data_IF_625623103751
#
_entry.id   IF_625623103751
#
_cell.length_a   1.000
_cell.length_b   1.000
_cell.length_c   1.000
_cell.angle_alpha   90.00
_cell.angle_beta   90.00
_cell.angle_gamma   90.00
#
_symmetry.space_group_name_H-M   'P 1'
#
loop_
_entity.id
_entity.type
_entity.pdbx_description
1 polymer ?
#
# COMPACT_ATOMS: atom_id res chain seq x y z
N UNK A 1 10.57 -21.50 25.81
CA UNK A 1 10.74 -20.53 25.46
C UNK A 1 10.55 -20.19 24.18
N UNK A 2 9.92 -18.99 23.47
CA UNK A 2 9.47 -19.07 21.80
C UNK A 2 11.58 -18.74 21.52
N UNK A 3 11.73 -19.22 20.39
CA UNK A 3 13.14 -19.30 19.96
C UNK A 3 13.30 -17.69 19.28
N UNK A 4 12.57 -17.32 19.25
CA UNK A 4 12.21 -16.07 18.26
C UNK A 4 10.90 -14.97 18.55
N UNK A 5 11.45 -13.54 17.99
CA UNK A 5 10.18 -12.75 18.15
C UNK A 5 10.16 -12.03 17.66
N UNK A 6 8.82 -12.08 16.81
CA UNK A 6 7.85 -11.14 15.71
C UNK A 6 8.08 -9.62 16.27
N UNK A 7 8.04 -9.17 15.00
CA UNK A 7 7.77 -7.63 15.09
C UNK A 7 6.62 -7.01 13.84
N UNK A 8 5.79 -6.68 14.25
CA UNK A 8 5.23 -6.07 12.88
C UNK A 8 5.50 -4.55 12.60
N UNK A 9 5.73 -4.41 11.82
CA UNK A 9 6.42 -3.26 11.20
C UNK A 9 5.59 -2.30 10.52
N UNK A 10 4.03 -2.88 10.63
CA UNK A 10 2.88 -1.90 9.56
C UNK A 10 2.95 -0.31 10.98
N UNK A 11 2.58 -0.54 11.77
CA UNK A 11 2.56 0.31 13.10
C UNK A 11 3.70 1.41 13.15
N UNK A 12 4.94 1.36 12.73
CA UNK A 12 6.34 2.19 12.53
C UNK A 12 6.07 3.00 11.57
N UNK A 13 5.61 2.09 10.22
CA UNK A 13 5.84 2.72 8.79
C UNK A 13 4.75 3.77 8.97
N UNK A 14 3.49 3.55 9.40
CA UNK A 14 2.36 4.76 9.60
C UNK A 14 3.24 6.04 10.19
N UNK A 15 4.54 5.74 11.71
CA UNK A 15 4.76 6.87 12.79
C UNK A 15 6.27 7.50 11.27
N UNK A 16 6.85 6.45 10.92
CA UNK A 16 7.54 7.00 9.47
C UNK A 16 7.04 7.95 8.23
N UNK A 17 5.72 7.26 8.25
CA UNK A 17 4.24 8.36 6.75
C UNK A 17 4.44 9.67 7.90
N UNK A 18 4.15 9.37 8.56
CA UNK A 18 3.01 10.90 9.59
C UNK A 18 4.90 11.90 9.53
N UNK A 19 6.16 11.13 10.00
CA UNK A 19 6.95 12.23 9.98
C UNK A 19 7.36 12.38 8.47
N UNK A 20 7.37 11.98 7.35
CA UNK A 20 7.65 12.67 5.96
C UNK A 20 6.61 13.21 5.17
N UNK A 21 5.11 12.33 5.62
CA UNK A 21 3.92 13.82 5.50
C UNK A 21 3.85 15.03 6.03
N UNK A 22 4.93 15.69 7.25
CA UNK A 22 4.91 16.58 7.98
C UNK A 22 6.00 17.54 7.15
N UNK A 23 6.99 16.89 6.72
CA UNK A 23 8.28 17.32 6.42
C UNK A 23 7.80 17.66 4.66
N UNK A 24 7.09 16.80 4.30
CA UNK A 24 6.33 17.50 2.86
C UNK A 24 5.46 18.46 2.66
N UNK A 25 4.67 18.63 3.78
CA UNK A 25 3.85 19.74 3.93
C UNK A 25 4.85 20.76 4.20
N UNK A 26 5.58 21.18 5.21
CA UNK A 26 6.98 22.62 5.73
C UNK A 26 7.38 22.93 4.22
N UNK A 27 8.06 21.68 3.56
CA UNK A 27 8.76 22.39 2.14
C UNK A 27 8.01 22.55 1.12
N UNK A 28 6.69 22.40 0.92
CA UNK A 28 5.94 22.98 0.04
C UNK A 28 5.40 24.31 0.66
N UNK A 29 5.03 24.60 2.11
CA UNK A 29 4.86 25.87 2.48
C UNK A 29 5.94 26.76 2.43
N UNK A 30 7.11 26.66 2.29
CA UNK A 30 8.50 26.87 2.86
C UNK A 30 8.51 27.36 0.71
N UNK A 31 8.32 27.13 -0.33
CA UNK A 31 8.26 27.32 -1.28
C UNK A 31 7.50 28.29 -1.94
N UNK A 32 5.63 28.01 -1.31
CA UNK A 32 4.65 28.85 -1.48
C UNK A 32 5.13 30.24 -1.24
N UNK A 33 5.35 30.40 0.47
CA UNK A 33 6.27 31.64 0.59
C UNK A 33 7.28 32.24 0.07
N UNK A 34 8.38 31.08 -0.69
CA UNK A 34 9.39 31.99 -1.45
C UNK A 34 8.45 32.45 -2.75
N UNK A 35 7.25 31.61 -3.14
CA UNK A 35 7.56 31.71 -4.91
C UNK A 35 5.89 33.20 -4.84
N UNK A 36 5.35 33.38 -3.22
CA UNK A 36 4.82 34.87 -2.95
C UNK A 36 5.84 35.88 -3.27
N UNK A 37 6.75 35.68 -2.48
CA UNK A 37 7.93 37.04 -1.96
C UNK A 37 8.30 37.14 -3.66
N UNK A 38 8.52 36.03 -4.40
CA UNK A 38 8.99 36.24 -5.88
C UNK A 38 8.21 37.02 -6.75
N UNK A 39 6.76 37.04 -6.20
CA UNK A 39 6.01 37.31 -7.59
C UNK A 39 5.83 35.70 -8.29
N UNK A 40 6.55 35.02 -8.56
CA UNK A 40 6.71 33.64 -8.92
C UNK A 40 5.85 32.71 -8.53
N UNK A 41 5.83 31.83 -9.75
CA UNK A 41 4.96 30.13 -9.26
C UNK A 41 5.64 29.30 -8.25
N UNK A 42 5.17 28.85 -7.53
CA UNK A 42 5.72 28.04 -7.06
C UNK A 42 6.58 26.60 -7.81
N UNK A 43 7.76 26.23 -7.43
CA UNK A 43 8.67 25.13 -7.84
C UNK A 43 7.57 23.51 -7.57
N UNK A 44 6.84 23.43 -8.49
CA UNK A 44 6.18 21.64 -8.10
C UNK A 44 7.73 20.89 -8.03
N UNK A 45 8.34 20.93 -8.56
CA UNK A 45 9.61 20.00 -8.04
C UNK A 45 10.14 19.73 -7.00
N UNK A 46 9.71 20.35 -5.63
CA UNK A 46 10.09 20.60 -4.48
C UNK A 46 9.46 19.12 -3.73
N UNK A 47 8.26 18.75 -4.22
CA UNK A 47 7.39 17.48 -3.89
C UNK A 47 8.13 16.77 -3.78
N UNK A 48 9.22 16.07 -5.20
CA UNK A 48 9.66 15.36 -5.77
C UNK A 48 10.51 14.64 -4.61
N UNK A 49 10.59 15.37 -3.95
CA UNK A 49 12.04 15.34 -2.06
C UNK A 49 11.32 14.27 -1.57
N UNK A 50 10.06 14.32 -1.42
CA UNK A 50 9.25 13.49 -0.11
C UNK A 50 8.05 12.23 -1.09
N UNK A 51 7.47 12.90 -2.04
CA UNK A 51 6.06 12.60 -2.40
C UNK A 51 6.45 10.63 -3.12
N UNK A 52 7.52 10.63 -3.49
CA UNK A 52 8.02 9.03 -3.99
C UNK A 52 7.79 8.28 -2.05
N UNK A 53 8.88 8.38 -1.29
CA UNK A 53 9.00 8.41 -0.74
C UNK A 53 7.44 7.70 0.14
N UNK A 54 6.88 8.69 0.33
CA UNK A 54 5.71 8.45 0.90
C UNK A 54 4.44 7.61 -0.11
N UNK A 55 4.81 7.76 -1.00
CA UNK A 55 3.69 6.92 -1.21
C UNK A 55 4.17 5.41 -1.43
N UNK A 56 5.45 4.61 -1.93
CA UNK A 56 6.26 3.82 -1.22
C UNK A 56 5.84 3.34 0.15
N UNK A 57 5.53 3.83 1.33
CA UNK A 57 5.24 3.77 2.28
C UNK A 57 3.91 3.49 2.49
N UNK A 58 3.43 3.96 1.91
CA UNK A 58 1.58 4.17 2.09
C UNK A 58 1.11 2.71 1.34
N UNK A 59 1.69 2.11 0.17
CA UNK A 59 1.54 0.60 -0.75
C UNK A 59 1.97 0.11 0.69
N UNK A 60 3.23 -0.01 1.27
CA UNK A 60 3.68 -1.10 2.07
C UNK A 60 2.92 -1.27 3.47
N UNK A 61 1.93 -0.02 4.04
CA UNK A 61 1.43 -0.37 5.42
C UNK A 61 0.04 -0.66 4.77
N UNK A 62 -0.55 -0.46 3.31
CA UNK A 62 -1.25 -1.56 2.99
C UNK A 62 -1.34 -2.17 2.96
N UNK A 63 0.14 -3.67 2.48
CA UNK A 63 0.45 -4.38 1.97
C UNK A 63 0.65 -5.13 3.12
N UNK A 64 1.54 -4.35 4.54
CA UNK A 64 1.80 -5.21 5.40
C UNK A 64 1.04 -5.39 6.68
N UNK A 65 -0.20 -4.55 6.57
CA UNK A 65 -1.55 -4.54 7.71
C UNK A 65 -2.28 -5.66 6.56
N UNK A 66 -2.50 -5.93 5.60
CA UNK A 66 -3.91 -7.33 5.41
C UNK A 66 -2.77 -8.35 5.51
N UNK A 67 -1.75 -8.30 5.44
CA UNK A 67 -0.71 -9.74 5.22
C UNK A 67 -0.57 -9.88 7.31
N UNK A 68 -0.35 -8.85 8.05
CA UNK A 68 -1.19 -9.16 9.58
C UNK A 68 -1.96 -10.12 9.73
N UNK A 69 -3.29 -9.43 8.85
CA UNK A 69 -4.41 -9.90 8.95
C UNK A 69 -4.55 -11.60 9.00
N UNK A 70 -3.67 -11.87 7.80
CA UNK A 70 -4.15 -13.58 7.14
C UNK A 70 -3.29 -14.44 7.48
N UNK A 71 -1.90 -13.73 8.22
CA UNK A 71 -0.80 -14.26 9.14
C UNK A 71 -1.08 -14.49 10.52
N UNK A 72 -1.90 -13.87 11.04
CA UNK A 72 -2.68 -14.05 12.78
C UNK A 72 -3.96 -15.26 12.51
N UNK A 73 -4.50 -15.22 11.56
CA UNK A 73 -5.73 -15.87 11.30
C UNK A 73 -4.77 -17.25 11.40
N UNK A 74 -4.46 -17.50 9.73
CA UNK A 74 -3.03 -18.80 10.04
C UNK A 74 -2.77 -19.39 10.76
N UNK A 75 -2.03 -18.20 11.43
CA UNK A 75 -1.19 -18.94 12.93
C UNK A 75 -1.91 -19.16 13.94
N UNK A 76 -3.52 -18.99 14.41
CA UNK A 76 -4.27 -19.19 14.97
C UNK A 76 -4.81 -20.64 14.74
N UNK A 77 -5.13 -20.58 13.77
CA UNK A 77 -5.06 -21.93 13.00
C UNK A 77 -4.55 -22.94 13.28
N UNK A 78 -3.49 -22.87 12.82
CA UNK A 78 -2.30 -23.87 12.80
C UNK A 78 -1.83 -24.07 14.45
N UNK A 79 -1.58 -23.11 15.31
CA UNK A 79 -1.50 -23.66 16.84
C UNK A 79 -2.78 -24.38 17.38
N UNK A 80 -4.30 -24.14 16.44
CA UNK A 80 -5.52 -24.74 17.49
C UNK A 80 -5.30 -26.09 16.79
N UNK A 81 -4.90 -26.11 15.76
CA UNK A 81 -4.76 -27.69 14.83
C UNK A 81 -3.78 -28.41 15.64
N UNK A 82 -2.49 -27.82 16.05
CA UNK A 82 -1.22 -28.53 16.40
C UNK A 82 -1.48 -28.72 18.10
N UNK A 83 -2.83 -27.86 18.55
CA UNK A 83 -2.95 -28.46 19.86
C UNK A 83 -3.67 -29.39 20.28
N UNK A 84 -4.74 -29.56 19.27
CA UNK A 84 -5.95 -30.73 19.23
C UNK A 84 -5.24 -31.85 18.66
N UNK A 85 -4.27 -31.53 17.74
CA UNK A 85 -3.13 -33.08 17.55
C UNK A 85 -2.90 -33.44 18.46
N UNK A 86 -1.80 -32.68 19.28
CA UNK A 86 -1.18 -32.93 20.53
C UNK A 86 -2.14 -33.44 21.86
N UNK A 87 -2.63 -33.10 22.05
CA UNK A 87 -4.21 -33.46 23.21
C UNK A 87 -4.37 -35.00 22.63
N UNK A 88 -4.81 -35.40 21.37
CA UNK A 88 -4.92 -36.87 20.82
C UNK A 88 -3.62 -37.45 20.64
N UNK A 89 -2.74 -37.60 21.37
CA UNK A 89 -1.45 -37.77 21.30
C UNK A 89 -0.34 -38.02 20.15
N UNK A 90 -0.33 -37.13 18.92
CA UNK A 90 0.18 -37.48 18.07
C UNK A 90 1.64 -36.37 18.33
N UNK A 91 2.87 -37.21 18.27
CA UNK A 91 3.99 -36.84 18.41
C UNK A 91 5.07 -35.37 17.33
N UNK A 92 4.28 -35.48 16.13
CA UNK A 92 4.44 -34.98 14.99
C UNK A 92 3.76 -33.95 14.26
N UNK A 93 3.68 -32.94 13.46
CA UNK A 93 2.74 -32.84 12.54
C UNK A 93 2.38 -33.80 11.60
N UNK A 94 1.03 -33.56 11.48
CA UNK A 94 0.46 -34.20 10.31
C UNK A 94 0.44 -33.73 9.03
N UNK A 95 -0.09 -34.15 8.10
CA UNK A 95 -0.19 -33.66 6.79
C UNK A 95 -1.04 -32.42 6.38
N UNK A 96 -1.92 -32.47 7.22
CA UNK A 96 -2.74 -30.98 6.72
C UNK A 96 -1.89 -30.08 7.67
N UNK A 97 -1.43 -30.27 9.25
CA UNK A 97 -1.17 -29.17 9.72
C UNK A 97 0.73 -28.62 8.84
N UNK A 98 1.27 -29.82 8.46
CA UNK A 98 2.22 -29.24 7.58
C UNK A 98 2.34 -28.23 5.80
N UNK A 99 1.01 -28.81 5.74
CA UNK A 99 0.49 -28.39 4.40
C UNK A 99 0.28 -26.55 5.23
N UNK A 100 -0.44 -26.40 6.30
CA UNK A 100 -1.02 -25.24 6.64
C UNK A 100 0.21 -24.08 7.11
N UNK A 101 1.42 -25.06 7.62
CA UNK A 101 2.57 -24.39 8.39
C UNK A 101 3.34 -23.64 7.06
N UNK A 102 3.00 -24.39 5.83
CA UNK A 102 4.12 -24.58 4.53
C UNK A 102 3.35 -23.26 3.88
N UNK A 103 1.99 -23.12 4.09
CA UNK A 103 1.24 -21.81 3.47
C UNK A 103 1.30 -20.59 4.29
N UNK A 104 1.33 -20.22 5.44
CA UNK A 104 1.99 -19.56 6.42
C UNK A 104 3.07 -18.91 5.97
N UNK A 105 3.84 -19.82 6.26
CA UNK A 105 5.83 -19.45 5.44
C UNK A 105 5.99 -18.80 3.96
N UNK A 106 4.91 -19.44 3.10
CA UNK A 106 4.69 -18.39 1.60
C UNK A 106 4.36 -17.25 1.88
N UNK A 107 3.16 -16.97 2.60
CA UNK A 107 1.96 -15.71 3.02
C UNK A 107 3.31 -14.92 3.78
N UNK A 108 3.67 -15.15 4.95
CA UNK A 108 4.60 -14.65 5.24
C UNK A 108 6.01 -13.98 4.28
N UNK A 109 6.91 -14.99 3.44
CA UNK A 109 8.03 -14.56 3.08
C UNK A 109 7.62 -14.11 1.05
N UNK A 110 5.77 -14.45 0.69
CA UNK A 110 5.90 -13.78 -0.55
C UNK A 110 5.87 -12.48 -0.48
N UNK A 111 6.25 -11.54 -1.50
CA UNK A 111 6.31 -9.88 -1.36
C UNK A 111 4.95 -9.85 -2.94
N UNK A 112 4.45 -8.75 -2.88
CA UNK A 112 3.46 -8.59 -4.31
C UNK A 112 2.15 -8.20 -3.94
N UNK A 113 1.48 -7.23 -4.28
CA UNK A 113 -0.12 -7.01 -4.09
C UNK A 113 -0.71 -8.44 -4.82
N UNK A 114 -0.60 -8.11 -6.04
CA UNK A 114 -1.56 -9.18 -6.42
C UNK A 114 -1.60 -11.04 -6.24
N UNK A 115 -0.33 -11.63 -5.40
CA UNK A 115 -0.03 -12.45 -4.46
C UNK A 115 -1.03 -12.25 -3.48
N UNK A 116 -0.52 -11.28 -2.70
CA UNK A 116 -1.08 -11.39 -1.15
C UNK A 116 -2.76 -11.39 -1.21
N UNK A 117 -3.44 -10.91 -2.65
CA UNK A 117 -5.00 -10.71 -2.74
C UNK A 117 -5.58 -12.21 -2.86
N UNK A 118 -4.58 -12.86 -3.67
CA UNK A 118 -4.98 -14.41 -4.19
C UNK A 118 -4.82 -15.37 -2.47
N UNK A 119 -3.76 -14.76 -1.77
CA UNK A 119 -3.31 -15.84 -0.55
C UNK A 119 -4.45 -15.30 0.21
N UNK A 120 -5.32 -14.46 0.25
CA UNK A 120 -6.52 -13.74 0.88
C UNK A 120 -7.85 -14.20 0.94
N UNK A 121 -8.17 -14.30 -0.71
CA UNK A 121 -9.08 -14.73 -1.30
C UNK A 121 -9.09 -16.28 -1.05
N UNK A 122 -7.86 -17.18 -1.20
CA UNK A 122 -7.79 -18.54 -1.16
C UNK A 122 -8.07 -18.99 0.58
N UNK A 123 -7.68 -18.52 1.03
CA UNK A 123 -7.70 -19.03 2.60
C UNK A 123 -9.06 -18.53 3.08
N UNK A 124 -9.53 -16.95 3.30
CA UNK A 124 -10.57 -16.90 3.84
C UNK A 124 -11.86 -16.28 3.34
N UNK A 125 -11.83 -16.74 1.78
CA UNK A 125 -13.13 -16.90 0.48
C UNK A 125 -13.39 -15.36 1.16
N UNK A 126 -12.70 -14.14 0.87
CA UNK A 126 -12.78 -12.85 1.07
C UNK A 126 -11.85 -11.80 -0.26
N UNK A 127 -12.67 -11.69 -1.37
CA UNK A 127 -11.89 -10.90 -2.69
C UNK A 127 -12.12 -9.74 -2.30
N UNK A 128 -10.90 -8.82 -1.50
CA UNK A 128 -10.90 -7.70 -1.43
C UNK A 128 -11.06 -6.45 -2.17
N UNK A 129 -11.02 -6.98 -3.30
CA UNK A 129 -11.37 -6.34 -4.74
C UNK A 129 -12.89 -6.16 -4.68
N UNK A 130 -13.90 -6.90 -4.59
CA UNK A 130 -15.05 -6.89 -4.60
C UNK A 130 -15.73 -6.73 -3.45
N UNK A 131 -14.82 -6.29 -2.00
CA UNK A 131 -14.92 -6.00 -0.85
C UNK A 131 -15.16 -4.53 -1.06
N UNK A 132 -14.51 -3.74 -2.21
CA UNK A 132 -14.48 -2.32 -1.48
C UNK A 132 -15.40 -1.56 -2.82
N UNK A 133 -15.33 -0.28 -2.97
CA UNK A 133 -16.21 0.44 -4.16
C UNK A 133 -14.98 0.25 -5.35
N UNK A 134 -15.58 0.60 -6.26
CA UNK A 134 -14.67 0.98 -7.45
C UNK A 134 -13.52 1.50 -7.53
N UNK A 135 -14.03 2.63 -7.46
CA UNK A 135 -13.28 3.91 -7.15
C UNK A 135 -12.05 3.71 -5.78
N UNK A 136 -12.51 3.24 -5.16
CA UNK A 136 -11.33 3.12 -4.17
C UNK A 136 -10.37 1.78 -4.48
N UNK A 137 -10.96 0.92 -5.25
CA UNK A 137 -10.04 -0.09 -5.76
C UNK A 137 -9.10 0.30 -7.26
N UNK A 138 -9.49 1.23 -7.86
CA UNK A 138 -9.18 1.78 -9.32
C UNK A 138 -7.85 2.54 -7.84
N UNK A 139 -8.39 3.14 -7.48
CA UNK A 139 -6.94 4.00 -6.65
C UNK A 139 -5.98 3.42 -5.70
N UNK A 140 -6.18 2.02 -5.65
CA UNK A 140 -5.37 1.41 -4.87
C UNK A 140 -4.53 0.76 -5.70
N UNK A 141 -5.24 0.27 -6.90
CA UNK A 141 -4.68 -0.45 -7.78
C UNK A 141 -3.44 0.24 -9.00
N UNK A 142 -3.77 1.91 -8.62
CA UNK A 142 -3.42 2.98 -9.24
C UNK A 142 -1.42 2.66 -7.96
N UNK A 143 -1.89 2.98 -6.80
CA UNK A 143 -1.00 3.35 -5.50
C UNK A 143 0.18 2.16 -5.89
N UNK A 144 -0.16 0.75 -5.92
CA UNK A 144 0.53 -0.47 -5.86
C UNK A 144 1.19 -0.21 -7.67
N UNK A 145 0.48 0.34 -8.65
CA UNK A 145 1.53 0.34 -10.33
C UNK A 145 2.66 1.40 -9.57
N UNK A 146 2.32 2.34 -9.13
CA UNK A 146 3.47 3.49 -8.77
C UNK A 146 4.19 3.38 -7.58
N UNK A 147 3.88 2.28 -6.88
CA UNK A 147 4.94 1.80 -5.79
C UNK A 147 5.65 0.98 -6.45
N UNK A 148 5.41 0.03 -7.61
CA UNK A 148 6.66 -1.21 -8.57
C UNK A 148 7.17 -0.15 -9.20
N UNK A 149 7.05 1.16 -10.14
CA UNK A 149 7.70 1.48 -10.79
C UNK A 149 8.50 2.74 -10.00
N UNK A 150 8.09 3.39 -9.35
CA UNK A 150 8.94 4.06 -8.65
C UNK A 150 10.05 3.17 -7.31
N UNK A 151 9.61 2.01 -7.14
CA UNK A 151 10.64 1.78 -6.13
C UNK A 151 11.83 0.96 -6.98
N UNK A 152 11.98 0.85 -8.55
CA UNK A 152 13.11 0.25 -9.14
C UNK A 152 13.96 1.46 -9.47
N UNK A 153 13.54 2.60 -9.28
CA UNK A 153 14.27 3.79 -8.98
C UNK A 153 14.91 4.08 -10.62
N UNK A 154 13.86 3.63 -11.66
CA UNK A 154 14.50 3.36 -13.46
C UNK A 154 13.36 4.55 -13.74
N UNK A 155 13.74 4.67 -14.98
CA UNK A 155 13.06 5.42 -16.27
C UNK A 155 11.96 5.15 -16.15
N UNK A 156 10.85 6.20 -15.69
CA UNK A 156 9.26 5.91 -16.57
C UNK A 156 9.55 6.38 -17.55
N UNK A 157 8.63 5.68 -18.43
CA UNK A 157 8.49 6.04 -19.82
C UNK A 157 7.11 6.32 -19.83
N UNK A 158 7.06 7.48 -20.63
CA UNK A 158 5.74 8.37 -21.10
C UNK A 158 5.78 7.92 -22.63
N UNK A 159 5.16 7.82 -23.71
CA UNK A 159 5.06 8.19 -25.03
C UNK A 159 4.64 9.38 -25.17
N UNK A 160 5.10 10.48 -26.03
CA UNK A 160 4.03 11.17 -26.15
C UNK A 160 3.46 11.47 -27.14
N UNK A 161 3.02 10.19 -27.70
CA UNK A 161 1.86 9.83 -28.39
C UNK A 161 1.66 8.81 -28.41
N UNK A 162 0.31 8.26 -28.36
CA UNK A 162 -0.57 6.80 -28.23
C UNK A 162 0.10 6.13 -29.39
N UNK A 163 1.15 4.55 -29.21
CA UNK A 163 1.63 4.34 -29.53
C UNK A 163 1.09 3.16 -30.32
N UNK A 164 0.23 2.51 -31.65
CA UNK A 164 -0.19 2.06 -32.10
C UNK A 164 0.30 0.25 -31.74
N UNK A 165 -1.21 -0.31 -31.61
CA UNK A 165 -1.10 -1.99 -31.27
C UNK A 165 -0.40 -2.93 -31.40
N UNK A 166 0.21 -2.33 -33.12
CA UNK A 166 1.45 -3.07 -33.78
C UNK A 166 2.68 -3.05 -33.15
N UNK A 167 2.91 -2.05 -32.04
CA UNK A 167 4.09 -2.40 -31.40
C UNK A 167 3.81 -2.67 -30.25
N UNK A 168 3.11 -4.19 -29.78
CA UNK A 168 3.41 -4.47 -28.95
C UNK A 168 4.35 -5.01 -28.57
N UNK A 169 5.49 -5.55 -29.37
CA UNK A 169 6.83 -5.90 -28.85
C UNK A 169 7.78 -4.83 -28.51
N UNK A 170 7.63 -3.64 -28.58
CA UNK A 170 8.02 -3.01 -28.42
C UNK A 170 8.16 -2.07 -27.36
N UNK A 171 9.22 -2.33 -26.45
CA UNK A 171 9.65 -1.57 -24.74
C UNK A 171 9.16 -0.57 -24.74
N UNK A 172 9.05 0.84 -24.74
CA UNK A 172 7.82 1.79 -24.46
C UNK A 172 6.67 1.29 -24.75
N UNK A 173 6.21 0.95 -25.91
CA UNK A 173 4.92 -0.03 -25.70
C UNK A 173 3.93 -0.51 -24.62
N UNK A 174 4.92 -0.91 -23.72
CA UNK A 174 4.75 -2.19 -22.51
C UNK A 174 4.75 -0.85 -21.53
N UNK A 175 5.41 -0.19 -21.28
CA UNK A 175 5.50 0.99 -19.99
C UNK A 175 4.15 1.65 -20.28
N UNK A 176 3.36 2.34 -22.09
CA UNK A 176 2.55 2.53 -22.26
C UNK A 176 1.27 2.54 -21.53
N UNK A 177 1.45 0.82 -21.68
CA UNK A 177 0.68 0.09 -21.76
C UNK A 177 -0.02 -0.24 -19.61
N UNK A 178 0.79 -0.32 -19.08
CA UNK A 178 1.27 -0.28 -17.75
C UNK A 178 1.10 0.45 -16.77
N UNK A 179 1.16 1.89 -16.88
CA UNK A 179 1.13 3.38 -16.82
C UNK A 179 -0.06 3.89 -17.08
N UNK A 180 -0.76 3.46 -18.59
CA UNK A 180 -2.14 4.31 -18.81
C UNK A 180 -3.17 4.54 -18.39
N UNK A 181 -3.62 3.39 -17.32
CA UNK A 181 -4.27 4.02 -16.27
C UNK A 181 -4.00 4.74 -15.33
N UNK A 182 -2.64 4.65 -15.00
CA UNK A 182 -2.18 5.32 -14.02
C UNK A 182 -2.37 7.05 -14.57
N UNK A 183 -2.03 7.46 -15.33
CA UNK A 183 -2.00 8.81 -16.11
C UNK A 183 -3.27 9.50 -16.59
N UNK A 184 -4.27 8.08 -16.87
CA UNK A 184 -5.69 8.78 -16.41
C UNK A 184 -6.23 9.05 -15.43
N UNK A 185 -5.89 8.39 -14.53
CA UNK A 185 -6.21 8.06 -12.92
C UNK A 185 -5.66 9.79 -12.28
N UNK A 186 -4.01 9.69 -12.45
CA UNK A 186 -3.33 10.96 -12.10
C UNK A 186 -4.54 12.31 -12.79
N UNK A 187 -4.37 12.11 -14.03
CA UNK A 187 -4.84 13.64 -14.59
C UNK A 187 -6.33 13.78 -14.31
N UNK A 188 -7.46 12.61 -13.92
CA UNK A 188 -8.55 13.27 -14.08
C UNK A 188 -8.89 13.28 -12.17
N UNK A 189 -7.62 13.23 -11.58
CA UNK A 189 -7.73 13.34 -10.03
C UNK A 189 -7.24 15.06 -9.55
N UNK A 190 -5.61 15.26 -10.71
CA UNK A 190 -4.85 16.35 -10.49
C UNK A 190 -5.09 17.58 -11.61
N UNK A 191 -5.11 17.09 -12.65
CA UNK A 191 -5.17 17.76 -14.03
C UNK A 191 -3.89 18.63 -14.32
N UNK A 192 -2.82 17.58 -14.18
CA UNK A 192 -1.55 18.79 -14.71
C UNK A 192 -0.70 18.29 -15.69
N UNK A 193 -1.35 17.74 -16.28
CA UNK A 193 -1.43 16.98 -17.80
C UNK A 193 -0.38 16.46 -18.19
N UNK A 194 0.55 15.42 -17.68
CA UNK A 194 1.10 14.69 -17.52
C UNK A 194 1.38 13.86 -15.97
N UNK A 195 2.11 12.55 -16.69
CA UNK A 195 2.42 11.91 -15.57
C UNK A 195 3.33 12.88 -14.16
N UNK A 196 4.37 12.91 -14.77
CA UNK A 196 5.67 13.71 -13.95
C UNK A 196 4.59 14.87 -13.33
N UNK A 197 4.12 15.31 -14.22
CA UNK A 197 3.13 17.02 -13.64
C UNK A 197 2.24 16.70 -12.61
N UNK A 198 1.59 15.41 -12.40
CA UNK A 198 0.44 15.48 -11.72
C UNK A 198 1.17 14.34 -10.43
N UNK A 199 2.75 13.98 -10.94
CA UNK A 199 2.97 13.24 -9.68
C UNK A 199 3.41 14.29 -8.98
N UNK A 200 4.11 15.41 -9.17
CA UNK A 200 4.90 16.61 -8.55
C UNK A 200 3.61 17.72 -7.72
N UNK A 201 2.43 17.50 -7.99
CA UNK A 201 1.19 17.84 -7.72
C UNK A 201 1.25 17.54 -5.77
N UNK A 202 1.06 18.57 -4.85
CA UNK A 202 1.68 18.42 -3.60
C UNK A 202 0.65 17.72 -2.72
N UNK A 203 -0.58 17.45 -3.17
CA UNK A 203 -1.86 17.35 -2.45
C UNK A 203 -2.05 15.74 -2.73
N UNK A 204 -0.87 15.06 -3.93
CA UNK A 204 -0.87 13.80 -4.57
C UNK A 204 -0.86 13.10 -3.32
N UNK A 205 0.43 13.20 -2.18
CA UNK A 205 0.28 11.73 -1.00
C UNK A 205 -0.91 11.86 -0.05
N UNK A 206 -1.14 13.24 -0.08
CA UNK A 206 -2.31 13.04 0.90
C UNK A 206 -3.87 12.49 0.53
N UNK A 207 -4.05 12.85 -0.92
CA UNK A 207 -4.72 11.70 -1.82
C UNK A 207 -5.26 10.46 -1.55
N UNK A 208 -3.89 9.78 -1.81
CA UNK A 208 -3.85 8.58 -1.79
C UNK A 208 -3.88 8.50 -0.31
N UNK A 209 -3.23 8.61 0.80
CA UNK A 209 -3.40 8.92 2.26
C UNK A 209 -5.07 8.48 2.85
N UNK A 210 -5.83 9.40 2.09
CA UNK A 210 -7.60 9.85 2.10
C UNK A 210 -8.01 8.19 1.66
N UNK A 211 -7.62 8.05 0.69
CA UNK A 211 -7.92 6.46 0.09
C UNK A 211 -7.42 5.19 0.89
N UNK A 212 -6.53 5.28 1.39
CA UNK A 212 -6.09 4.27 2.54
C UNK A 212 -7.09 3.95 3.94
N UNK A 213 -7.12 5.09 4.14
CA UNK A 213 -8.21 5.24 5.12
C UNK A 213 -9.82 4.90 4.68
N UNK A 214 -10.10 5.60 3.96
CA UNK A 214 -11.62 5.00 3.08
C UNK A 214 -11.15 3.36 2.64
N UNK A 215 -9.79 2.40 2.31
CA UNK A 215 -10.20 1.51 2.24
C UNK A 215 -10.08 0.53 3.18
N UNK A 216 -9.44 1.01 4.27
CA UNK A 216 -9.35 0.30 6.13
C UNK A 216 -10.59 0.26 6.44
N UNK A 217 -11.68 1.55 5.94
CA UNK A 217 -12.76 1.81 6.26
C UNK A 217 -13.69 0.91 6.17
N UNK A 218 -13.71 0.58 4.51
CA UNK A 218 -14.83 -0.96 3.91
C UNK A 218 -14.38 -1.85 4.31
N UNK A 219 -12.91 -2.28 4.97
CA UNK A 219 -12.25 -3.77 5.07
C UNK A 219 -12.70 -3.76 6.93
N UNK A 220 -12.61 -3.19 7.41
CA UNK A 220 -12.74 -3.22 8.72
C UNK A 220 -13.69 -4.27 9.76
N UNK A 221 -14.95 -4.32 9.07
CA UNK A 221 -16.00 -5.25 9.00
C UNK A 221 -15.87 -6.40 8.57
N UNK A 222 -15.38 -6.28 7.47
CA UNK A 222 -14.97 -8.08 6.96
C UNK A 222 -13.93 -8.56 7.63
N UNK A 223 -13.31 -8.03 7.78
CA UNK A 223 -12.07 -8.98 8.95
C UNK A 223 -12.19 -8.88 10.63
N UNK A 224 -12.90 -8.55 10.65
CA UNK A 224 -13.66 -8.91 11.85
C UNK A 224 -13.88 -10.23 12.64
N UNK A 225 -13.11 -10.79 14.03
CA UNK A 225 -12.51 -9.84 14.67
C UNK A 225 -10.90 -9.55 14.18
N UNK A 226 -10.61 -8.42 14.88
CA UNK A 226 -9.37 -7.87 14.42
C UNK A 226 -8.04 -8.27 15.22
N UNK A 227 -7.12 -8.98 15.10
CA UNK A 227 -6.01 -8.60 16.18
C UNK A 227 -5.42 -7.77 16.42
N UNK A 228 -5.09 -7.30 18.22
CA UNK A 228 -4.96 -6.38 18.86
C UNK A 228 -4.18 -5.55 17.94
N UNK A 229 -2.84 -5.92 17.65
CA UNK A 229 -1.64 -5.45 16.80
C UNK A 229 -2.45 -4.94 15.43
N UNK A 230 -3.43 -5.54 14.34
CA UNK A 230 -3.69 -4.81 13.70
C UNK A 230 -4.90 -3.94 13.79
N UNK A 231 -6.00 -4.18 14.75
CA UNK A 231 -6.83 -3.31 14.92
C UNK A 231 -6.02 -1.70 15.52
N UNK A 232 -4.97 -2.02 16.67
CA UNK A 232 -3.87 -0.71 16.62
C UNK A 232 -3.39 -0.27 15.32
N UNK A 233 -3.19 -0.74 14.48
CA UNK A 233 -2.28 -0.28 12.96
C UNK A 233 -3.76 0.86 12.29
N UNK A 234 -4.42 -0.51 12.32
CA UNK A 234 -5.86 0.58 11.32
C UNK A 234 -6.49 1.97 12.03
N UNK A 235 -6.41 1.98 13.37
CA UNK A 235 -6.81 3.20 14.27
C UNK A 235 -5.82 4.15 13.74
N UNK A 236 -4.40 3.60 13.94
CA UNK A 236 -3.76 4.87 13.99
C UNK A 236 -3.39 5.10 12.21
N UNK A 237 -3.72 4.55 11.17
CA UNK A 237 -4.35 4.78 9.87
C UNK A 237 -5.48 6.08 9.74
N UNK A 238 -6.46 5.31 10.79
CA UNK A 238 -7.78 6.13 10.78
C UNK A 238 -7.72 7.80 11.21
N UNK A 239 -7.00 7.70 12.38
CA UNK A 239 -6.44 8.85 12.98
C UNK A 239 -5.44 10.16 12.61
N UNK A 240 -4.59 9.52 11.46
CA UNK A 240 -3.74 10.54 11.04
C UNK A 240 -4.14 11.05 10.07
N UNK A 241 -3.96 12.50 10.25
CA UNK A 241 -4.28 13.71 9.58
C UNK A 241 -2.99 14.03 8.46
N UNK A 242 -2.78 13.77 7.25
CA UNK A 242 -1.58 13.99 6.41
C UNK A 242 -1.28 14.76 6.78
N UNK A 243 -0.06 14.99 7.04
CA UNK A 243 1.10 16.56 7.00
C UNK A 243 0.44 17.23 8.46
N UNK A 244 -0.25 17.18 9.20
CA UNK A 244 -0.64 17.24 10.58
C UNK A 244 -0.68 16.75 11.61
N UNK A 245 0.12 17.21 13.20
CA UNK A 245 0.05 16.73 14.20
C UNK A 245 -1.46 17.26 14.93
N UNK A 246 -2.15 16.09 15.42
CA UNK A 246 -3.23 16.71 16.34
C UNK A 246 -2.76 16.75 17.56
N UNK A 247 -2.12 17.45 18.10
CA UNK A 247 -1.61 17.71 19.62
C UNK A 247 -2.92 17.26 20.53
N UNK A 248 -2.87 15.97 20.43
CA UNK A 248 -3.75 15.51 21.94
C UNK A 248 -2.90 15.54 23.22
#
# INVERSE_FOLDING_TARGET
>A
MAAFKVFETASSLVIAYETLGLEHRRLWRLESYRAESKNEDPVDWVNYNNAFAILILNASIIEGTLRSILTHRLRHDVNEAVAQGSAAGQTALNKMEQLLAKFQAEVEMSGGWEALKRHIELYLDVSVDKAVKPETKEAITVLFALRNVLSHGTAIIQPSMKMSDEMKDVYPWNWQSKLHGVAMYLERIFGKGGVFENLADHEMPGHFWAVTQDYFTQLESIFAPLPDAVEKTIKMIKDLSFGYRMHT
#
